data_IF_234022102013
#
_entry.id   IF_234022102013
#
_cell.length_a   1.000
_cell.length_b   1.000
_cell.length_c   1.000
_cell.angle_alpha   90.00
_cell.angle_beta   90.00
_cell.angle_gamma   90.00
#
_symmetry.space_group_name_H-M   'P 1'
#
loop_
_entity.id
_entity.type
_entity.pdbx_description
1 polymer ?
#
# COMPACT_ATOMS: atom_id res chain seq x y z
N UNK A 1 20.35 -45.40 -6.88
CA UNK A 1 20.28 -46.72 -7.61
C UNK A 1 18.93 -46.35 -8.46
N UNK A 2 18.80 -47.24 -9.83
CA UNK A 2 17.27 -47.09 -10.54
C UNK A 2 16.52 -47.97 -10.49
N UNK A 3 15.64 -47.72 -10.63
CA UNK A 3 14.46 -48.55 -10.55
C UNK A 3 13.72 -48.86 -11.95
N UNK A 4 13.62 -49.87 -12.94
CA UNK A 4 13.32 -49.80 -14.49
C UNK A 4 11.79 -50.02 -14.52
N UNK A 5 11.25 -49.65 -15.57
CA UNK A 5 10.67 -50.03 -16.56
C UNK A 5 9.02 -50.63 -16.29
N UNK A 6 7.85 -50.29 -16.58
CA UNK A 6 6.88 -51.36 -17.75
C UNK A 6 5.84 -50.21 -18.46
N UNK A 7 6.04 -50.39 -19.68
CA UNK A 7 5.21 -50.59 -20.48
C UNK A 7 4.14 -51.14 -20.45
N UNK A 8 2.91 -51.37 -20.93
CA UNK A 8 1.69 -52.49 -21.42
C UNK A 8 0.82 -51.88 -22.35
N UNK A 9 1.59 -52.48 -23.64
CA UNK A 9 0.03 -52.49 -24.65
C UNK A 9 -0.93 -53.50 -24.55
N UNK A 10 -2.32 -53.40 -24.63
CA UNK A 10 -2.98 -53.21 -25.88
C UNK A 10 -4.40 -53.64 -26.19
N UNK A 11 -5.18 -52.90 -27.30
CA UNK A 11 -6.12 -53.93 -27.73
C UNK A 11 -7.05 -53.31 -27.01
N UNK A 12 -8.36 -53.28 -27.60
CA UNK A 12 -9.17 -53.82 -29.07
C UNK A 12 -10.45 -52.72 -29.06
N UNK A 13 -10.68 -51.94 -30.49
CA UNK A 13 -11.64 -51.58 -30.59
C UNK A 13 -12.63 -51.37 -31.41
N UNK A 14 -13.61 -51.99 -31.07
CA UNK A 14 -14.95 -52.06 -32.29
C UNK A 14 -16.10 -51.14 -31.68
N UNK A 15 -17.14 -50.77 -32.65
CA UNK A 15 -17.70 -49.35 -32.84
C UNK A 15 -19.45 -48.93 -32.40
N UNK A 16 -19.10 -47.94 -32.21
CA UNK A 16 -20.97 -47.62 -31.74
C UNK A 16 -21.06 -45.92 -31.28
N UNK A 17 -21.59 -45.04 -32.31
CA UNK A 17 -22.42 -43.92 -31.52
C UNK A 17 -20.86 -42.80 -31.74
N UNK A 18 -21.73 -41.93 -32.52
CA UNK A 18 -20.95 -40.51 -32.69
C UNK A 18 -21.91 -39.43 -31.36
N UNK A 19 -21.05 -38.72 -30.80
CA UNK A 19 -21.48 -37.02 -30.48
C UNK A 19 -19.94 -36.87 -30.10
N UNK A 20 -19.76 -35.82 -31.05
CA UNK A 20 -18.99 -34.92 -30.38
C UNK A 20 -19.04 -33.81 -29.65
N UNK A 21 -18.37 -33.71 -28.77
CA UNK A 21 -17.85 -32.85 -28.12
C UNK A 21 -16.56 -32.03 -27.56
N UNK A 22 -16.14 -31.39 -28.87
CA UNK A 22 -15.30 -30.70 -29.62
C UNK A 22 -14.59 -29.66 -28.24
N UNK A 23 -13.49 -29.92 -27.35
CA UNK A 23 -12.90 -29.38 -26.27
C UNK A 23 -12.78 -28.00 -27.34
N UNK A 24 -12.97 -26.77 -27.67
CA UNK A 24 -12.17 -25.79 -28.08
C UNK A 24 -11.12 -25.50 -27.48
N UNK A 25 -10.05 -26.01 -27.47
CA UNK A 25 -8.64 -25.19 -27.18
C UNK A 25 -8.56 -24.01 -27.67
N UNK A 26 -8.17 -22.77 -26.48
CA UNK A 26 -7.97 -21.63 -27.27
C UNK A 26 -6.92 -21.60 -27.60
N UNK A 27 -6.76 -21.29 -28.95
CA UNK A 27 -4.98 -21.31 -29.54
C UNK A 27 -4.22 -20.29 -28.72
N UNK A 28 -3.14 -20.85 -28.01
CA UNK A 28 -2.20 -19.99 -27.36
C UNK A 28 -1.16 -19.09 -28.63
N UNK A 29 -1.70 -17.81 -28.16
CA UNK A 29 -1.05 -16.58 -29.15
C UNK A 29 0.23 -16.78 -29.01
N UNK A 30 0.57 -17.28 -30.32
CA UNK A 30 2.21 -17.39 -30.54
C UNK A 30 3.03 -16.14 -30.51
N UNK A 31 4.13 -16.12 -29.82
CA UNK A 31 4.73 -14.77 -30.18
C UNK A 31 5.91 -15.32 -31.35
N UNK A 32 5.19 -14.13 -32.03
CA UNK A 32 6.63 -13.82 -33.21
C UNK A 32 7.57 -13.04 -32.55
N UNK A 33 8.79 -14.14 -32.59
CA UNK A 33 10.35 -13.37 -32.69
C UNK A 33 11.09 -12.98 -34.11
N UNK A 34 11.16 -12.01 -34.31
CA UNK A 34 12.01 -11.40 -35.62
C UNK A 34 13.19 -10.76 -35.03
N UNK A 35 14.35 -11.15 -35.99
CA UNK A 35 15.33 -10.81 -35.82
C UNK A 35 15.45 -9.22 -37.15
N UNK A 36 15.99 -8.25 -36.16
CA UNK A 36 16.39 -6.89 -37.45
C UNK A 36 17.58 -7.33 -38.03
N UNK A 37 18.36 -6.92 -38.80
CA UNK A 37 19.57 -6.63 -39.96
C UNK A 37 20.55 -6.87 -39.16
N UNK A 38 19.90 -5.76 -38.07
CA UNK A 38 21.23 -5.45 -37.25
C UNK A 38 21.88 -6.91 -35.73
N UNK A 39 20.76 -7.46 -36.04
CA UNK A 39 20.96 -8.89 -34.71
C UNK A 39 20.24 -8.41 -33.73
N UNK A 40 18.85 -7.94 -33.20
CA UNK A 40 18.03 -7.72 -32.15
C UNK A 40 16.38 -8.22 -32.74
N UNK A 41 16.68 -9.23 -31.38
CA UNK A 41 15.08 -9.82 -31.17
C UNK A 41 14.10 -8.94 -30.55
N UNK A 42 13.38 -8.72 -31.45
CA UNK A 42 11.72 -7.78 -31.46
C UNK A 42 10.77 -8.68 -31.13
N UNK A 43 10.25 -8.67 -29.98
CA UNK A 43 8.79 -9.48 -29.64
C UNK A 43 7.69 -8.95 -29.74
N UNK A 44 6.96 -9.33 -31.05
CA UNK A 44 5.73 -8.53 -31.09
C UNK A 44 4.56 -9.38 -30.33
N UNK A 45 4.09 -9.05 -29.65
CA UNK A 45 2.69 -9.73 -29.02
C UNK A 45 0.99 -8.60 -29.94
N UNK A 46 0.37 -9.92 -30.73
CA UNK A 46 -0.39 -10.24 -31.49
C UNK A 46 -1.72 -9.52 -30.74
N UNK A 47 -2.11 -8.74 -30.23
CA UNK A 47 -3.16 -7.74 -29.46
C UNK A 47 -4.16 -7.17 -30.42
N UNK A 48 -5.13 -7.23 -30.21
CA UNK A 48 -6.23 -6.16 -30.94
C UNK A 48 -6.36 -4.65 -31.02
N UNK A 49 -5.69 -4.34 -31.77
CA UNK A 49 -5.95 -2.22 -31.36
C UNK A 49 -7.28 -1.89 -31.33
N UNK A 50 -7.38 -2.29 -29.43
CA UNK A 50 -8.50 -1.43 -29.03
C UNK A 50 -8.13 0.25 -29.17
N UNK A 51 -8.76 1.33 -28.99
CA UNK A 51 -8.33 2.83 -29.31
C UNK A 51 -7.10 3.36 -28.26
N UNK A 52 -6.52 4.47 -28.55
CA UNK A 52 -5.63 4.93 -27.94
C UNK A 52 -6.32 5.26 -26.42
N UNK A 53 -6.24 4.51 -25.80
CA UNK A 53 -5.96 4.53 -24.12
C UNK A 53 -4.87 5.01 -23.82
N UNK A 54 -4.56 5.92 -22.90
CA UNK A 54 -3.17 6.45 -22.55
C UNK A 54 -2.58 4.96 -21.46
N UNK A 55 -1.36 5.02 -21.90
CA UNK A 55 -0.90 3.56 -21.41
C UNK A 55 -0.47 3.68 -20.15
N UNK A 56 -1.63 3.32 -19.30
CA UNK A 56 -1.38 3.07 -17.79
C UNK A 56 -0.17 2.15 -17.69
N UNK A 57 1.03 2.72 -16.71
CA UNK A 57 2.06 2.02 -16.65
C UNK A 57 1.61 1.28 -15.05
N UNK A 58 0.68 1.79 -14.58
CA UNK A 58 0.20 1.01 -13.33
C UNK A 58 -1.00 0.63 -13.38
N UNK A 59 -1.90 -0.57 -13.51
CA UNK A 59 -3.09 -1.49 -13.74
C UNK A 59 -3.51 -1.41 -12.09
N UNK A 60 -4.25 -0.31 -11.97
CA UNK A 60 -5.21 -0.21 -10.46
C UNK A 60 -6.46 -0.91 -11.40
N UNK A 61 -7.22 -1.28 -10.10
CA UNK A 61 -8.67 -2.01 -10.36
C UNK A 61 -10.28 -0.92 -10.17
N UNK A 62 -9.31 0.14 -9.48
CA UNK A 62 -10.09 1.48 -9.58
C UNK A 62 -9.61 2.59 -9.45
N UNK A 63 -10.58 3.96 -10.03
CA UNK A 63 -9.47 5.10 -9.79
C UNK A 63 -10.35 6.11 -9.35
N UNK A 64 -9.82 6.94 -8.30
CA UNK A 64 -10.94 8.02 -7.63
C UNK A 64 -9.73 9.10 -8.03
N UNK A 65 -10.10 10.15 -7.98
CA UNK A 65 -9.89 11.78 -7.92
C UNK A 65 -8.17 11.60 -9.20
N UNK A 66 -8.12 10.80 -10.31
CA UNK A 66 -7.04 10.58 -11.43
C UNK A 66 -5.94 9.57 -10.64
N UNK A 67 -6.36 9.08 -9.61
CA UNK A 67 -5.07 8.54 -8.88
C UNK A 67 -5.79 7.01 -9.31
N UNK A 68 -4.98 6.06 -9.64
CA UNK A 68 -5.49 4.66 -9.66
C UNK A 68 -5.16 3.60 -8.26
N UNK A 69 -6.10 3.00 -7.79
CA UNK A 69 -5.54 1.99 -6.55
C UNK A 69 -5.93 0.37 -6.80
N UNK A 70 -5.99 -0.13 -6.12
CA UNK A 70 -6.36 -1.67 -6.49
C UNK A 70 -7.38 -2.05 -4.91
N UNK A 71 -8.21 -2.86 -5.25
CA UNK A 71 -9.77 -3.24 -4.45
C UNK A 71 -8.63 -4.32 -3.73
N UNK A 72 -8.97 -4.30 -2.28
CA UNK A 72 -8.34 -4.82 -1.30
C UNK A 72 -9.66 -4.73 -0.20
N UNK A 73 -9.95 -6.26 0.09
CA UNK A 73 -10.61 -6.58 1.74
C UNK A 73 -9.75 -5.93 2.86
N UNK A 74 -10.75 -5.78 3.71
CA UNK A 74 -10.34 -5.25 5.12
C UNK A 74 -9.19 -6.72 6.03
N UNK A 75 -9.71 -7.83 5.45
CA UNK A 75 -9.02 -8.96 6.06
C UNK A 75 -8.21 -9.05 4.85
N UNK A 76 -7.91 -8.88 3.63
CA UNK A 76 -6.65 -8.40 3.07
C UNK A 76 -5.21 -6.62 3.68
N UNK A 77 -5.92 -6.41 4.26
CA UNK A 77 -5.26 -5.35 3.98
C UNK A 77 -4.91 -5.31 5.62
N UNK A 78 -5.69 -5.99 6.50
CA UNK A 78 -4.66 -6.48 7.99
C UNK A 78 -4.14 -7.26 8.04
N UNK A 79 -3.66 -8.40 6.53
CA UNK A 79 -2.69 -9.09 6.23
C UNK A 79 -1.48 -8.75 5.99
N UNK A 80 -1.67 -7.40 5.21
CA UNK A 80 -0.57 -6.67 4.66
C UNK A 80 -0.19 -5.51 6.00
N UNK A 81 -1.01 -5.34 6.48
CA UNK A 81 -0.55 -4.55 7.95
C UNK A 81 0.41 -5.32 8.63
N UNK A 82 -0.02 -6.43 9.43
CA UNK A 82 0.41 -7.65 9.98
C UNK A 82 1.95 -7.86 9.15
N UNK A 83 1.82 -8.30 8.31
CA UNK A 83 3.52 -8.51 7.14
C UNK A 83 4.30 -7.17 7.25
N UNK A 84 3.44 -6.02 7.21
CA UNK A 84 4.77 -4.32 7.28
C UNK A 84 5.23 -4.49 8.54
N UNK A 85 4.21 -4.83 9.70
CA UNK A 85 4.60 -4.68 11.11
C UNK A 85 5.87 -5.85 11.49
N UNK A 86 5.97 -7.05 11.33
CA UNK A 86 6.72 -7.74 11.18
C UNK A 86 8.36 -6.93 11.08
N UNK A 87 7.80 -6.85 9.70
CA UNK A 87 9.50 -6.00 9.36
C UNK A 87 9.84 -5.15 9.95
N UNK A 88 8.68 -4.12 10.02
CA UNK A 88 9.12 -2.37 10.91
C UNK A 88 9.60 -3.14 12.42
N UNK A 89 8.63 -4.12 12.80
CA UNK A 89 9.61 -3.96 14.42
C UNK A 89 11.24 -4.76 14.34
N UNK A 90 11.65 -5.45 13.37
CA UNK A 90 12.87 -6.42 13.01
C UNK A 90 13.68 -5.70 12.44
N UNK A 91 13.16 -4.29 12.56
CA UNK A 91 14.27 -3.42 11.76
C UNK A 91 15.37 -2.83 12.99
N UNK A 92 16.37 -2.39 12.23
CA UNK A 92 16.83 -1.52 13.72
C UNK A 92 16.59 -0.07 14.13
N UNK A 93 15.75 0.43 13.38
CA UNK A 93 15.46 1.54 13.31
C UNK A 93 14.04 1.68 14.48
N UNK A 94 13.63 0.41 14.23
CA UNK A 94 12.25 0.29 15.35
C UNK A 94 12.64 0.75 16.72
N UNK A 95 13.86 -0.45 16.91
CA UNK A 95 14.40 -0.74 17.67
C UNK A 95 15.29 0.86 18.33
N UNK A 96 15.86 1.55 17.43
CA UNK A 96 16.22 2.95 17.85
C UNK A 96 15.24 4.01 18.21
N UNK A 97 14.35 4.09 17.45
CA UNK A 97 13.08 4.82 17.70
C UNK A 97 12.48 4.30 19.36
N UNK A 98 12.15 3.15 19.48
CA UNK A 98 11.89 2.72 21.10
C UNK A 98 12.88 3.28 21.82
N UNK A 99 13.72 3.23 21.95
CA UNK A 99 14.81 3.54 22.64
C UNK A 99 14.70 5.74 22.96
N UNK A 100 14.37 6.01 21.48
CA UNK A 100 13.95 7.52 21.90
C UNK A 100 12.46 7.67 22.46
N UNK A 101 11.40 7.07 22.32
CA UNK A 101 10.29 7.24 22.94
C UNK A 101 10.51 6.83 24.75
N UNK A 102 11.13 6.08 25.02
CA UNK A 102 11.44 5.73 26.34
C UNK A 102 11.20 6.63 26.87
N UNK A 103 10.21 6.65 27.96
CA UNK A 103 10.34 8.11 29.32
C UNK A 103 9.38 9.12 28.74
N UNK A 104 9.01 9.36 27.18
CA UNK A 104 7.96 10.07 26.77
C UNK A 104 6.59 10.08 27.19
N UNK A 105 5.94 10.74 28.29
CA UNK A 105 4.40 10.30 28.64
C UNK A 105 3.38 11.33 28.39
N UNK A 106 4.13 12.44 27.85
CA UNK A 106 3.23 14.12 27.45
C UNK A 106 2.41 14.23 26.94
N UNK A 107 2.04 12.64 25.57
CA UNK A 107 1.15 12.76 24.43
C UNK A 107 0.15 11.78 25.11
N UNK A 108 -1.09 12.97 24.62
CA UNK A 108 -2.84 12.24 25.05
C UNK A 108 -3.04 11.87 23.68
N UNK A 109 -2.88 12.26 22.66
CA UNK A 109 -3.74 12.41 21.41
C UNK A 109 -2.88 11.87 20.51
N UNK A 110 -3.00 11.59 19.23
CA UNK A 110 -2.17 11.32 17.58
C UNK A 110 -3.33 12.33 16.78
N UNK A 111 -2.51 13.16 16.42
CA UNK A 111 -2.86 13.03 14.47
C UNK A 111 -1.87 12.71 13.41
N UNK A 112 -2.38 12.06 12.25
CA UNK A 112 -1.86 11.23 11.32
C UNK A 112 -2.59 12.18 9.93
N UNK A 113 -1.30 12.75 9.50
CA UNK A 113 -1.34 13.50 8.31
C UNK A 113 -0.70 12.67 7.17
N UNK A 114 -1.28 12.74 6.21
CA UNK A 114 -0.23 12.45 4.84
C UNK A 114 -0.28 10.92 4.67
N UNK A 115 -0.63 10.08 4.93
CA UNK A 115 0.23 8.28 5.59
C UNK A 115 -0.37 8.01 4.14
N UNK A 116 -0.89 8.26 3.07
CA UNK A 116 -1.52 7.60 1.68
C UNK A 116 -2.16 6.77 1.85
N UNK A 117 -3.47 6.19 0.47
CA UNK A 117 -4.15 5.09 0.87
C UNK A 117 -3.09 3.89 0.83
N UNK A 118 -3.64 2.58 1.52
CA UNK A 118 -3.11 1.80 1.80
C UNK A 118 -3.47 0.90 0.66
N UNK A 119 -4.30 0.99 -0.40
CA UNK A 119 -4.87 0.69 -1.75
C UNK A 119 -4.24 0.92 -3.06
N UNK A 120 -3.37 2.45 -3.07
CA UNK A 120 -2.72 3.15 -3.77
C UNK A 120 -2.45 1.78 -4.86
N UNK A 121 -2.71 1.90 -6.55
CA UNK A 121 -2.01 1.31 -7.22
C UNK A 121 -0.59 1.13 -7.76
N UNK A 122 0.29 2.18 -6.58
CA UNK A 122 1.41 2.12 -7.09
C UNK A 122 2.07 0.95 -5.90
N UNK A 123 2.79 0.27 -6.13
CA UNK A 123 3.45 -0.47 -4.82
C UNK A 123 4.46 0.13 -4.19
N UNK A 124 4.95 0.48 -4.55
CA UNK A 124 6.27 1.60 -3.13
C UNK A 124 5.20 2.58 -2.86
N UNK A 125 3.72 3.43 -2.92
CA UNK A 125 3.01 4.13 -2.29
C UNK A 125 2.47 3.24 -0.92
N UNK A 126 1.73 2.11 -1.38
CA UNK A 126 1.16 1.13 -0.41
C UNK A 126 2.10 0.62 0.43
N UNK A 127 3.30 0.10 -0.23
CA UNK A 127 4.63 -0.25 0.79
C UNK A 127 5.12 0.61 1.96
N UNK A 128 5.07 1.92 1.10
CA UNK A 128 5.00 3.11 1.84
C UNK A 128 4.02 3.49 3.37
N UNK A 129 3.31 3.55 2.90
CA UNK A 129 1.54 3.76 4.07
C UNK A 129 1.81 2.68 4.77
N UNK A 130 1.34 1.53 4.62
CA UNK A 130 1.52 0.38 5.44
C UNK A 130 3.09 0.32 6.52
N UNK A 131 4.34 0.68 5.95
CA UNK A 131 5.78 0.56 6.62
C UNK A 131 5.41 1.82 7.92
N UNK A 132 4.83 2.55 7.71
CA UNK A 132 4.21 3.92 7.89
C UNK A 132 3.39 3.86 8.94
N UNK A 133 2.11 3.29 8.79
CA UNK A 133 1.02 2.90 9.59
C UNK A 133 1.76 1.60 10.93
N UNK A 134 2.50 1.00 9.97
CA UNK A 134 3.12 0.14 11.54
C UNK A 134 3.95 0.68 12.39
N UNK A 135 4.95 1.53 11.48
CA UNK A 135 5.64 2.43 12.90
C UNK A 135 4.41 3.01 13.76
N UNK A 136 3.48 3.83 13.14
CA UNK A 136 2.93 4.52 13.97
C UNK A 136 2.24 3.95 15.28
N UNK A 137 1.41 2.62 14.72
CA UNK A 137 1.32 1.85 15.73
C UNK A 137 2.17 1.25 17.12
N UNK A 138 3.25 0.93 16.34
CA UNK A 138 4.23 0.81 17.53
C UNK A 138 4.38 1.85 18.26
N UNK A 139 4.56 2.90 17.69
CA UNK A 139 4.62 4.75 18.29
C UNK A 139 3.65 4.62 19.83
N UNK A 140 2.43 4.26 19.12
CA UNK A 140 0.98 4.47 19.74
C UNK A 140 1.35 3.30 21.23
N UNK A 141 1.77 2.04 20.84
CA UNK A 141 1.61 1.19 21.99
C UNK A 141 2.41 1.68 23.11
N UNK A 142 4.32 2.27 22.55
CA UNK A 142 4.91 2.32 23.30
C UNK A 142 4.17 3.29 24.19
N UNK A 143 3.90 4.64 24.03
CA UNK A 143 2.84 5.87 24.54
C UNK A 143 1.48 5.24 25.60
N UNK A 144 1.20 4.23 25.36
CA UNK A 144 0.07 3.60 25.97
C UNK A 144 -1.39 3.21 25.22
N UNK A 145 -0.99 2.54 24.01
CA UNK A 145 -1.81 2.20 23.07
C UNK A 145 -3.12 3.16 23.02
N UNK A 146 -3.86 2.22 22.01
CA UNK A 146 -4.69 3.25 21.21
C UNK A 146 -6.37 2.56 21.89
N UNK A 147 -7.08 3.70 22.04
CA UNK A 147 -8.58 2.97 22.08
C UNK A 147 -9.36 4.49 22.69
N UNK A 148 -10.25 4.33 22.88
CA UNK A 148 -11.30 5.47 23.76
C UNK A 148 -10.74 5.57 24.84
N UNK A 149 -10.29 4.37 25.66
CA UNK A 149 -9.81 5.23 27.10
C UNK A 149 -8.06 5.45 27.21
N UNK A 150 -7.73 5.11 25.92
CA UNK A 150 -6.37 5.52 25.69
C UNK A 150 -5.95 6.70 24.68
N UNK A 151 -5.39 6.18 23.63
CA UNK A 151 -4.70 7.40 22.36
C UNK A 151 -5.46 7.20 21.73
N UNK A 152 -6.34 8.28 21.49
CA UNK A 152 -7.16 8.75 20.12
C UNK A 152 -6.02 8.85 19.23
N UNK A 153 -6.31 8.32 18.10
CA UNK A 153 -5.79 8.51 17.17
C UNK A 153 -6.49 9.18 15.55
N UNK A 154 -6.06 10.24 15.45
CA UNK A 154 -7.02 10.96 14.15
C UNK A 154 -6.32 10.25 13.10
N UNK A 155 -7.05 10.31 12.14
CA UNK A 155 -6.22 10.45 10.50
C UNK A 155 -6.66 11.14 9.34
N UNK A 156 -5.70 11.61 8.88
CA UNK A 156 -6.56 12.63 7.86
C UNK A 156 -5.63 12.51 6.47
N UNK A 157 -6.09 11.81 5.42
CA UNK A 157 -5.56 11.98 4.32
C UNK A 157 -6.33 12.49 3.06
N UNK A 158 -6.16 13.09 2.13
CA UNK A 158 -7.03 13.33 1.35
C UNK A 158 -7.13 12.26 0.57
N UNK A 159 -6.58 11.03 -0.22
CA UNK A 159 -6.53 9.89 -0.63
C UNK A 159 -6.83 8.86 -0.15
N UNK A 160 -7.48 9.01 1.39
CA UNK A 160 -8.28 7.94 1.81
C UNK A 160 -9.71 7.16 1.04
N UNK A 161 -9.51 6.52 0.60
CA UNK A 161 -10.50 5.60 -0.08
C UNK A 161 -11.37 5.25 0.97
N UNK A 162 -12.95 4.55 0.70
CA UNK A 162 -13.69 4.34 1.84
C UNK A 162 -13.08 3.26 2.42
N UNK A 163 -12.48 2.13 1.68
CA UNK A 163 -12.31 1.08 2.42
C UNK A 163 -11.22 1.30 3.29
N UNK A 164 -10.58 2.18 3.19
CA UNK A 164 -8.99 2.70 3.59
C UNK A 164 -9.79 3.50 4.89
N UNK A 165 -11.07 4.28 5.02
CA UNK A 165 -11.54 5.00 6.30
C UNK A 165 -11.79 4.01 6.99
N UNK A 166 -12.72 2.76 6.60
CA UNK A 166 -13.52 1.62 7.16
C UNK A 166 -12.05 0.63 7.70
N UNK A 167 -11.22 0.45 7.18
CA UNK A 167 -10.06 -0.35 8.21
C UNK A 167 -9.59 0.74 9.14
N UNK A 168 -9.05 1.75 8.95
CA UNK A 168 -8.47 2.62 9.89
C UNK A 168 -9.33 2.64 11.11
N UNK A 169 -10.81 3.28 10.96
CA UNK A 169 -11.70 2.78 11.98
C UNK A 169 -11.44 1.78 12.89
N UNK A 170 -11.79 0.78 12.07
CA UNK A 170 -11.44 -1.15 12.15
C UNK A 170 -10.21 -1.61 13.59
N UNK A 171 -9.28 -0.05 13.22
CA UNK A 171 -8.20 0.23 14.00
C UNK A 171 -8.11 0.39 15.46
N UNK A 172 -9.46 1.07 15.67
CA UNK A 172 -9.69 1.99 16.70
C UNK A 172 -9.52 3.63 16.35
N UNK A 173 -8.95 4.09 15.22
CA UNK A 173 -8.80 5.37 14.69
C UNK A 173 -9.89 6.13 14.58
N UNK A 174 -9.90 7.47 14.29
CA UNK A 174 -11.03 8.45 13.92
C UNK A 174 -10.48 8.76 12.35
N UNK A 175 -10.87 8.71 11.51
CA UNK A 175 -10.89 9.35 9.98
C UNK A 175 -11.55 10.47 10.07
N UNK A 176 -11.04 11.37 9.44
CA UNK A 176 -11.72 12.77 9.34
C UNK A 176 -11.49 13.21 8.16
N UNK A 177 -12.39 14.09 7.68
CA UNK A 177 -11.79 14.43 5.94
C UNK A 177 -11.25 15.86 6.02
N UNK A 178 -10.03 16.15 4.82
CA UNK A 178 -9.17 17.75 5.12
C UNK A 178 -10.08 19.02 5.09
N UNK A 179 -9.48 19.71 5.58
CA UNK A 179 -8.61 19.91 6.74
C UNK A 179 -8.73 18.87 7.97
N UNK A 180 -9.97 18.72 8.50
CA UNK A 180 -10.54 19.16 9.87
C UNK A 180 -9.72 18.42 10.71
N UNK A 181 -8.62 17.44 10.66
CA UNK A 181 -7.42 17.38 11.75
C UNK A 181 -6.56 18.34 12.24
N UNK A 182 -6.87 19.04 11.66
CA UNK A 182 -5.37 20.00 12.18
C UNK A 182 -6.23 20.89 12.99
N UNK A 183 -7.49 20.91 13.41
CA UNK A 183 -8.91 21.51 14.78
C UNK A 183 -8.06 20.08 16.22
N UNK A 184 -7.36 19.18 15.62
CA UNK A 184 -7.24 17.95 17.13
C UNK A 184 -5.84 18.49 17.91
N UNK A 185 -4.99 19.13 16.69
CA UNK A 185 -3.77 19.18 17.49
C UNK A 185 -3.50 20.52 18.31
N UNK A 186 -2.99 19.96 19.26
CA UNK A 186 -3.10 20.79 21.06
C UNK A 186 -1.34 20.10 21.29
N UNK A 187 -1.42 21.18 22.28
CA UNK A 187 0.14 20.91 23.55
C UNK A 187 0.38 19.84 23.67
N UNK A 188 -0.49 18.91 23.90
CA UNK A 188 -0.32 17.21 24.42
C UNK A 188 -0.67 16.32 22.97
N UNK A 189 -0.30 17.03 22.16
CA UNK A 189 -0.78 15.85 20.68
C UNK A 189 0.72 15.51 20.20
N UNK A 190 0.65 14.38 19.75
CA UNK A 190 1.67 13.79 19.01
C UNK A 190 1.41 14.06 17.00
N UNK A 191 2.12 14.81 16.02
CA UNK A 191 1.56 14.87 15.03
C UNK A 191 2.48 14.01 14.59
N UNK A 192 2.08 13.30 13.65
CA UNK A 192 2.56 12.59 12.45
C UNK A 192 2.21 12.74 10.98
N UNK A 193 3.59 13.45 10.42
CA UNK A 193 3.17 13.76 9.00
C UNK A 193 4.24 13.60 7.70
N UNK A 194 4.37 12.67 7.93
CA UNK A 194 5.97 11.93 7.35
C UNK A 194 5.06 12.07 5.78
N UNK A 195 6.17 12.32 5.02
CA UNK A 195 5.97 12.78 3.87
C UNK A 195 5.00 13.80 2.82
N UNK A 196 4.36 14.98 3.94
CA UNK A 196 3.99 16.19 3.73
C UNK A 196 4.88 16.96 3.07
N UNK A 197 3.81 17.90 2.18
CA UNK A 197 4.14 19.35 1.71
C UNK A 197 4.77 20.16 2.36
N UNK A 198 5.57 21.40 2.19
CA UNK A 198 5.73 22.13 2.90
C UNK A 198 4.74 23.18 3.78
N UNK A 199 3.64 23.17 2.76
CA UNK A 199 2.07 23.87 3.24
C UNK A 199 1.86 23.19 4.41
N UNK A 200 1.47 22.10 4.51
CA UNK A 200 1.20 21.17 6.02
C UNK A 200 1.64 21.83 7.00
N UNK A 201 3.05 21.61 6.87
CA UNK A 201 4.18 22.35 8.36
C UNK A 201 3.68 23.36 8.47
N UNK A 202 3.71 24.75 7.43
CA UNK A 202 3.49 26.17 7.74
C UNK A 202 1.84 26.19 8.42
N UNK A 203 0.89 25.32 7.84
CA UNK A 203 -0.62 24.89 8.89
C UNK A 203 0.02 24.42 10.19
N UNK A 204 0.42 23.71 10.14
CA UNK A 204 0.85 22.86 11.91
C UNK A 204 1.78 24.25 12.43
N UNK A 205 2.70 24.80 12.09
CA UNK A 205 3.69 26.12 12.61
C UNK A 205 2.21 26.90 13.03
N UNK A 206 1.49 26.99 12.48
CA UNK A 206 0.27 28.74 12.57
C UNK A 206 -0.50 28.25 13.86
N UNK A 207 -0.74 26.53 14.30
CA UNK A 207 -1.48 26.28 15.30
C UNK A 207 -1.00 26.30 16.64
N UNK A 208 -1.85 25.28 17.16
CA UNK A 208 -0.77 24.67 19.01
C UNK A 208 0.40 24.51 18.53
N UNK A 209 1.37 24.58 19.42
CA UNK A 209 2.24 23.39 19.32
C UNK A 209 2.38 22.19 19.41
N UNK A 210 2.56 21.05 19.42
CA UNK A 210 2.41 19.40 19.57
C UNK A 210 3.93 19.35 20.48
N UNK A 211 3.36 18.55 21.31
CA UNK A 211 4.29 18.06 22.01
C UNK A 211 5.60 17.25 21.56
N UNK A 212 5.19 16.18 20.18
CA UNK A 212 6.05 16.13 19.32
C UNK A 212 5.63 16.06 17.71
N UNK A 213 6.78 16.22 17.21
CA UNK A 213 6.17 16.83 15.51
C UNK A 213 7.29 15.40 14.90
N UNK A 214 6.85 14.31 14.13
CA UNK A 214 7.60 13.19 13.48
C UNK A 214 6.93 13.87 12.17
N UNK A 215 7.73 14.10 11.30
CA UNK A 215 8.29 14.43 9.99
C UNK A 215 9.10 14.20 8.86
N UNK A 216 8.99 14.80 7.95
CA UNK A 216 9.92 15.59 6.67
C UNK A 216 10.93 16.30 7.06
N UNK A 217 12.46 15.99 7.37
CA UNK A 217 13.17 16.57 7.44
C UNK A 217 12.93 18.38 6.44
N UNK A 218 13.03 18.84 7.26
CA UNK A 218 12.34 20.43 6.51
C UNK A 218 13.71 21.09 5.90
N UNK A 219 15.09 20.37 5.52
CA UNK A 219 15.83 21.02 4.63
C UNK A 219 15.33 20.38 3.60
N UNK A 220 14.82 19.38 2.94
CA UNK A 220 14.30 18.65 1.70
C UNK A 220 13.25 19.56 1.14
N UNK A 221 12.78 20.66 2.07
CA UNK A 221 11.98 21.63 1.34
C UNK A 221 13.51 23.20 1.06
N UNK A 222 14.25 23.03 1.47
CA UNK A 222 15.41 24.31 0.93
C UNK A 222 15.68 23.75 -0.75
N UNK A 223 15.70 22.70 -0.96
CA UNK A 223 16.43 22.27 -2.26
C UNK A 223 15.19 22.71 -3.93
N UNK A 224 13.53 22.37 -3.40
CA UNK A 224 12.81 22.98 -3.70
C UNK A 224 12.82 24.33 -4.33
N UNK A 225 13.22 25.62 -3.78
CA UNK A 225 13.59 26.90 -3.78
C UNK A 225 14.56 27.67 -4.47
N UNK A 226 15.74 26.61 -5.41
CA UNK A 226 16.47 26.93 -6.39
C UNK A 226 16.49 26.46 -7.58
#
# INVERSE_FOLDING_TARGET
>A
MPHTNRKKKGGAREPGEETEKTKKIAPSTKRTQIEDGEGWTHVVGGGRKTGAAETWTHAGDFVQDGVAYIERSTGEMQADLDNYRKQWESSEAAGQLRKILRGRSAVKSVVCLGLGSLQSARREGRRSSYTQLAALMMIIEELGGMGEDKIQCIFQDPQNTKDDKVFLTSLGGKVVDDPLAFDYIKEDTLVYAIHCYGPVYKTISQGPRPAVLIGTDVENFSSLWL
#
